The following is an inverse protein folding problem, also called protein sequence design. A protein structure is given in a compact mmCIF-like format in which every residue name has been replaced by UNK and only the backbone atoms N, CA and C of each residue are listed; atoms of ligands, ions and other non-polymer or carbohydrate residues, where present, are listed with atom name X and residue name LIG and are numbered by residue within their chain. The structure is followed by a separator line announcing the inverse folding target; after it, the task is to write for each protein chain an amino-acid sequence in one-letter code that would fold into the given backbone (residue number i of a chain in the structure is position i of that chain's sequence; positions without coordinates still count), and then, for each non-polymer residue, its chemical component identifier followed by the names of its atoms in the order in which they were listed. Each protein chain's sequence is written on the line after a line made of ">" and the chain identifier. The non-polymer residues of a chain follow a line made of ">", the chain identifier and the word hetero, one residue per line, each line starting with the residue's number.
data_IF_825282398264
#
_entry.id   IF_825282398264
#
_cell.length_a   1.000
_cell.length_b   1.000
_cell.length_c   1.000
_cell.angle_alpha   90.00
_cell.angle_beta   90.00
_cell.angle_gamma   90.00
#
_symmetry.space_group_name_H-M   'P 1'
#
loop_
_entity.id
_entity.type
_entity.pdbx_description
1 polymer ?
#
# COMPACT_ATOMS: atom_id res chain seq x y z
N UNK A 1 -51.67 39.01 0.45
CA UNK A 1 -50.42 39.43 -0.03
C UNK A 1 -49.56 38.64 -0.90
N UNK A 2 -49.20 38.64 -2.04
CA UNK A 2 -48.81 38.31 -2.84
C UNK A 2 -47.45 38.84 -3.32
N UNK A 3 -46.23 37.45 -2.84
CA UNK A 3 -44.94 37.42 -2.79
C UNK A 3 -44.49 37.33 -4.49
N UNK A 4 -43.86 38.52 -5.29
CA UNK A 4 -43.15 38.52 -6.15
C UNK A 4 -41.84 37.79 -6.42
N UNK A 5 -41.48 36.63 -7.05
CA UNK A 5 -40.54 35.84 -7.49
C UNK A 5 -39.79 36.72 -8.56
N UNK A 6 -38.91 37.08 -8.16
CA UNK A 6 -37.72 37.90 -9.45
C UNK A 6 -36.68 36.94 -9.65
N UNK A 7 -36.51 35.94 -10.98
CA UNK A 7 -35.99 35.14 -11.47
C UNK A 7 -34.58 35.85 -12.32
N UNK A 8 -33.29 35.89 -11.35
CA UNK A 8 -32.76 36.51 -11.79
C UNK A 8 -31.72 35.61 -13.04
N UNK A 9 -31.96 35.54 -14.45
CA UNK A 9 -31.36 34.89 -15.67
C UNK A 9 -29.81 35.67 -15.39
N UNK A 10 -29.19 34.78 -14.89
CA UNK A 10 -27.37 35.18 -15.47
C UNK A 10 -27.12 34.30 -16.67
N UNK A 11 -27.24 34.68 -17.50
CA UNK A 11 -26.49 34.02 -18.94
C UNK A 11 -24.69 34.76 -18.69
N UNK A 12 -24.02 32.99 -18.91
CA UNK A 12 -22.61 32.95 -18.69
C UNK A 12 -22.57 32.68 -20.48
N UNK A 13 -21.55 33.85 -20.54
CA UNK A 13 -21.51 33.37 -22.62
C UNK A 13 -19.75 33.09 -22.34
N UNK A 14 -20.25 32.23 -23.06
CA UNK A 14 -19.24 31.02 -24.22
C UNK A 14 -18.23 31.80 -24.18
N UNK A 15 -17.27 31.94 -23.78
CA UNK A 15 -15.73 32.52 -24.56
C UNK A 15 -15.12 31.28 -25.41
N UNK A 16 -15.26 30.97 -26.45
CA UNK A 16 -14.44 30.16 -27.36
C UNK A 16 -12.77 30.83 -27.38
N UNK A 17 -11.99 30.42 -27.21
CA UNK A 17 -10.31 31.32 -26.75
C UNK A 17 -10.28 29.79 -27.88
N UNK A 18 -9.97 29.98 -28.80
CA UNK A 18 -8.71 29.90 -30.29
C UNK A 18 -7.45 29.52 -29.71
N UNK A 19 -6.99 28.86 -29.20
CA UNK A 19 -5.66 29.38 -29.21
C UNK A 19 -4.84 29.17 -30.56
N UNK A 20 -4.43 29.61 -31.17
CA UNK A 20 -3.62 29.09 -32.53
C UNK A 20 -2.26 28.92 -32.00
N UNK A 21 -2.55 27.13 -32.62
CA UNK A 21 -0.98 25.89 -32.66
C UNK A 21 -0.07 27.55 -33.06
N UNK A 22 1.17 27.54 -32.77
CA UNK A 22 2.45 27.54 -33.20
C UNK A 22 3.20 26.83 -33.86
N UNK A 23 3.95 26.71 -35.16
CA UNK A 23 4.49 25.59 -35.90
C UNK A 23 5.65 25.31 -34.79
N UNK A 24 5.85 24.73 -34.29
CA UNK A 24 7.27 24.58 -33.46
C UNK A 24 8.60 24.14 -34.54
N UNK A 25 9.75 25.11 -34.76
CA UNK A 25 10.72 24.79 -35.77
C UNK A 25 10.96 23.70 -35.67
N UNK A 26 11.61 22.43 -36.10
CA UNK A 26 12.17 21.40 -36.25
C UNK A 26 13.86 21.63 -36.26
N UNK A 27 14.25 22.16 -35.34
CA UNK A 27 16.16 22.19 -34.71
C UNK A 27 16.63 21.07 -35.17
N UNK A 28 16.85 20.56 -35.96
CA UNK A 28 17.73 19.45 -36.13
C UNK A 28 19.00 19.56 -35.84
N UNK A 29 19.74 19.33 -34.40
CA UNK A 29 20.95 19.10 -33.82
C UNK A 29 21.08 17.86 -34.29
N UNK A 30 22.01 17.89 -35.62
CA UNK A 30 23.29 16.93 -35.56
C UNK A 30 24.25 16.05 -34.53
N UNK A 31 22.87 15.46 -33.69
CA UNK A 31 23.40 14.36 -32.59
C UNK A 31 24.96 13.52 -33.05
N UNK A 32 26.06 13.62 -32.73
CA UNK A 32 27.30 13.07 -32.81
C UNK A 32 26.67 11.41 -32.46
N UNK A 33 26.59 10.36 -33.88
CA UNK A 33 26.97 9.17 -33.64
C UNK A 33 27.97 8.55 -32.76
N UNK A 34 27.50 8.23 -31.56
CA UNK A 34 28.72 7.18 -30.60
C UNK A 34 28.99 6.12 -31.32
N UNK A 35 30.15 6.04 -32.41
CA UNK A 35 30.52 4.98 -32.98
C UNK A 35 30.47 3.59 -31.85
N UNK A 36 29.95 2.98 -32.34
CA UNK A 36 29.18 1.22 -31.23
C UNK A 36 30.84 0.89 -31.91
N UNK A 37 31.92 0.75 -30.71
CA UNK A 37 32.76 0.17 -30.33
C UNK A 37 31.99 -1.58 -29.92
N UNK A 38 31.97 -2.20 -30.85
CA UNK A 38 31.26 -3.49 -30.79
C UNK A 38 32.31 -4.66 -29.80
N UNK A 39 31.95 -4.07 -28.52
CA UNK A 39 32.08 -5.61 -27.80
C UNK A 39 32.02 -7.03 -27.87
N UNK A 40 33.30 -7.03 -28.59
CA UNK A 40 32.52 -9.00 -28.61
C UNK A 40 32.70 -9.32 -26.74
N UNK A 41 31.63 -9.80 -26.50
CA UNK A 41 31.22 -10.10 -25.52
C UNK A 41 31.80 -12.01 -25.55
N UNK A 42 33.27 -12.33 -24.75
CA UNK A 42 33.86 -13.42 -24.65
C UNK A 42 32.63 -13.99 -23.74
N UNK A 43 32.06 -15.12 -23.92
CA UNK A 43 30.98 -16.04 -23.45
C UNK A 43 31.27 -16.42 -21.80
N UNK A 44 30.87 -15.57 -20.93
CA UNK A 44 31.25 -15.76 -19.36
C UNK A 44 30.71 -17.15 -19.41
N UNK A 45 31.91 -18.00 -18.87
CA UNK A 45 31.30 -19.02 -17.99
C UNK A 45 30.76 -18.92 -17.09
N UNK A 46 29.41 -19.21 -16.99
CA UNK A 46 28.30 -19.64 -15.48
C UNK A 46 29.09 -20.02 -15.17
N UNK A 47 30.11 -20.08 -13.79
CA UNK A 47 30.05 -21.24 -12.79
C UNK A 47 29.01 -21.08 -12.02
N UNK A 48 28.20 -22.26 -12.09
CA UNK A 48 27.32 -22.57 -11.38
C UNK A 48 27.76 -22.57 -9.78
N UNK A 49 27.37 -21.55 -9.43
CA UNK A 49 27.23 -21.83 -8.24
C UNK A 49 26.93 -22.91 -7.35
N UNK A 50 27.68 -23.86 -6.87
CA UNK A 50 27.04 -24.82 -6.04
C UNK A 50 26.07 -24.85 -5.12
N UNK A 51 25.10 -24.63 -5.15
CA UNK A 51 23.82 -24.67 -4.21
C UNK A 51 23.97 -25.22 -2.74
N UNK A 52 24.24 -24.62 -1.90
CA UNK A 52 24.83 -25.20 -1.09
C UNK A 52 23.76 -25.91 -0.21
N UNK A 53 23.63 -27.25 -0.34
CA UNK A 53 22.44 -27.77 0.05
C UNK A 53 21.66 -27.57 1.37
N UNK A 54 20.04 -27.09 1.66
CA UNK A 54 19.83 -26.25 2.94
C UNK A 54 20.12 -27.48 3.68
N UNK A 55 20.30 -27.55 5.30
CA UNK A 55 20.09 -28.36 6.26
C UNK A 55 19.33 -29.31 6.27
N UNK A 56 19.11 -30.25 6.02
CA UNK A 56 17.58 -31.36 6.49
C UNK A 56 17.11 -30.86 7.88
N UNK A 57 16.13 -30.45 8.12
CA UNK A 57 15.48 -30.25 9.63
C UNK A 57 15.68 -31.38 10.38
N UNK A 58 16.79 -30.96 11.15
CA UNK A 58 17.30 -32.07 12.00
C UNK A 58 16.39 -33.06 13.28
N UNK A 59 15.27 -32.21 13.34
CA UNK A 59 14.15 -32.94 14.64
C UNK A 59 13.13 -32.36 14.06
N UNK A 60 12.26 -33.11 15.05
CA UNK A 60 10.33 -33.36 14.31
C UNK A 60 10.72 -31.98 15.47
N UNK A 61 9.47 -30.72 15.01
CA UNK A 61 9.18 -29.80 16.45
C UNK A 61 7.67 -29.46 16.09
N UNK A 62 7.53 -29.04 17.55
CA UNK A 62 5.58 -28.47 17.61
C UNK A 62 5.75 -27.05 16.77
N UNK A 63 3.96 -27.11 15.95
CA UNK A 63 3.85 -25.88 15.87
C UNK A 63 3.26 -24.89 16.50
N UNK A 64 3.69 -23.82 16.81
CA UNK A 64 2.34 -22.79 17.75
C UNK A 64 2.23 -21.60 16.74
N UNK A 65 1.29 -20.92 16.42
CA UNK A 65 1.03 -19.46 15.92
C UNK A 65 1.44 -18.67 16.83
N UNK A 66 2.28 -17.93 16.06
CA UNK A 66 2.97 -16.25 17.20
C UNK A 66 3.41 -15.16 15.88
N UNK A 67 3.65 -14.32 16.38
CA UNK A 67 3.27 -13.09 15.87
C UNK A 67 4.88 -12.37 16.28
N UNK A 68 5.89 -11.56 15.01
CA UNK A 68 6.86 -11.06 15.34
C UNK A 68 6.70 -9.65 14.60
N UNK A 69 7.55 -8.32 15.72
CA UNK A 69 7.26 -7.28 15.04
C UNK A 69 8.30 -7.41 13.81
N UNK A 70 7.68 -6.29 12.56
CA UNK A 70 8.62 -6.25 11.67
C UNK A 70 9.31 -4.72 11.26
N UNK A 71 10.08 -3.95 12.74
CA UNK A 71 10.53 -2.81 12.50
C UNK A 71 10.60 -2.19 11.21
N UNK A 72 11.78 -2.76 10.75
CA UNK A 72 11.85 -2.26 9.00
C UNK A 72 10.95 -1.82 8.22
N UNK A 73 9.68 -3.05 7.98
CA UNK A 73 9.26 -2.25 7.37
C UNK A 73 7.60 -1.95 7.54
N UNK A 74 7.77 -1.61 9.26
CA UNK A 74 6.70 -0.59 9.77
C UNK A 74 7.45 0.56 9.53
N UNK A 75 8.85 0.90 9.76
CA UNK A 75 9.31 1.86 8.91
C UNK A 75 9.09 2.41 7.84
N UNK A 76 9.49 1.60 6.66
CA UNK A 76 9.25 1.90 5.50
C UNK A 76 7.87 2.45 5.24
N UNK A 77 6.50 1.75 5.86
CA UNK A 77 5.35 2.53 5.45
C UNK A 77 4.98 3.52 6.14
N UNK A 78 5.99 3.74 7.97
CA UNK A 78 5.46 5.40 8.18
C UNK A 78 6.22 5.89 7.47
N UNK A 79 7.00 5.69 6.79
CA UNK A 79 8.02 6.99 5.69
C UNK A 79 6.98 6.96 4.49
N UNK A 80 6.30 6.25 3.83
CA UNK A 80 5.77 6.24 2.91
C UNK A 80 4.40 7.06 3.08
N UNK A 81 3.55 6.73 4.39
CA UNK A 81 2.52 7.85 4.48
C UNK A 81 3.12 9.33 5.05
N UNK A 82 4.12 9.89 5.95
CA UNK A 82 5.18 10.63 6.07
C UNK A 82 5.22 11.75 4.82
N UNK A 83 6.16 10.47 4.05
CA UNK A 83 5.73 11.61 2.23
C UNK A 83 4.67 11.48 1.70
N UNK A 84 3.48 11.06 2.31
CA UNK A 84 2.29 12.05 1.98
C UNK A 84 1.65 12.82 2.78
N UNK A 85 1.91 13.31 3.45
CA UNK A 85 1.62 14.15 4.89
C UNK A 85 0.85 13.82 5.40
N UNK A 86 0.61 12.47 5.63
CA UNK A 86 -0.31 11.92 6.36
C UNK A 86 0.47 11.97 8.12
N UNK A 87 0.41 13.13 8.94
CA UNK A 87 1.11 13.00 10.33
C UNK A 87 0.71 12.34 11.30
N UNK A 88 -0.85 12.21 11.40
CA UNK A 88 -1.95 11.52 11.80
C UNK A 88 -1.83 10.01 12.12
N UNK A 89 -1.18 9.68 11.20
CA UNK A 89 -1.35 8.16 10.91
C UNK A 89 -0.26 7.60 11.65
N UNK A 90 0.10 6.52 12.33
CA UNK A 90 1.38 5.55 12.99
C UNK A 90 1.01 3.98 12.51
N UNK A 91 1.67 3.16 11.86
CA UNK A 91 1.88 2.19 11.29
C UNK A 91 2.86 1.03 11.83
N UNK A 92 2.20 -0.29 12.42
CA UNK A 92 3.21 -1.53 12.47
C UNK A 92 2.86 -2.30 11.58
N UNK A 93 3.82 -3.17 11.32
CA UNK A 93 3.97 -4.36 10.39
C UNK A 93 4.11 -5.46 11.45
N UNK A 94 3.66 -6.82 11.28
CA UNK A 94 3.91 -7.96 12.23
C UNK A 94 4.03 -9.25 11.17
N UNK A 95 5.32 -9.95 11.15
CA UNK A 95 5.17 -11.50 10.59
C UNK A 95 3.93 -11.96 11.62
N UNK A 96 2.78 -12.68 10.78
CA UNK A 96 2.34 -13.57 11.41
C UNK A 96 2.63 -14.87 10.83
N UNK A 97 3.21 -16.37 11.66
CA UNK A 97 3.19 -16.92 11.15
C UNK A 97 3.35 -18.40 12.35
N UNK A 98 4.55 -19.21 12.64
CA UNK A 98 4.91 -20.38 13.05
C UNK A 98 5.51 -20.71 13.91
N UNK A 99 5.76 -20.57 15.34
CA UNK A 99 7.23 -20.88 15.97
C UNK A 99 7.18 -22.14 15.90
N UNK A 100 8.20 -23.09 15.70
CA UNK A 100 8.85 -24.60 15.60
C UNK A 100 9.34 -24.60 16.65
N UNK A 101 9.04 -25.27 17.54
CA UNK A 101 9.15 -25.44 19.53
C UNK A 101 9.65 -26.85 19.43
N UNK A 102 11.06 -26.49 20.03
CA UNK A 102 12.03 -28.06 20.03
C UNK A 102 10.76 -28.78 21.48
N UNK A 103 11.56 -30.06 21.89
CA UNK A 103 10.30 -31.06 22.92
C UNK A 103 10.59 -30.08 24.35
N UNK A 104 11.48 -29.40 24.67
CA UNK A 104 11.61 -28.59 26.02
C UNK A 104 10.99 -26.98 25.61
N UNK A 105 10.20 -26.85 25.27
CA UNK A 105 9.24 -25.42 24.91
C UNK A 105 10.10 -24.11 23.81
N UNK A 106 11.38 -23.98 23.64
CA UNK A 106 12.12 -23.56 22.92
C UNK A 106 12.06 -23.34 21.46
N UNK A 107 12.24 -21.86 21.07
CA UNK A 107 11.91 -21.89 19.80
C UNK A 107 13.21 -21.93 18.72
N UNK A 108 13.01 -23.23 17.90
CA UNK A 108 14.13 -23.44 16.85
C UNK A 108 13.94 -22.19 15.67
N UNK A 109 12.62 -22.18 15.26
CA UNK A 109 12.32 -21.19 14.53
C UNK A 109 11.66 -20.62 14.06
N UNK A 110 11.48 -19.31 13.04
CA UNK A 110 10.10 -19.47 13.02
C UNK A 110 9.70 -18.67 11.16
N UNK A 111 8.15 -19.43 11.15
CA UNK A 111 8.18 -19.90 9.58
C UNK A 111 6.94 -18.86 9.50
N UNK A 112 7.64 -17.51 9.10
CA UNK A 112 6.42 -16.37 8.35
C UNK A 112 5.62 -16.61 6.91
N UNK A 113 4.14 -16.68 7.69
CA UNK A 113 3.25 -16.79 6.56
C UNK A 113 2.66 -15.67 6.27
N UNK A 114 2.37 -14.37 6.27
CA UNK A 114 2.25 -13.50 6.10
C UNK A 114 2.58 -12.03 7.14
N UNK A 115 2.74 -10.79 6.27
CA UNK A 115 2.68 -9.60 6.96
C UNK A 115 1.67 -8.93 7.44
N UNK A 116 1.01 -8.79 8.96
CA UNK A 116 -0.08 -7.82 8.76
C UNK A 116 0.40 -6.57 9.08
N UNK A 117 -0.95 -5.52 8.47
CA UNK A 117 -0.45 -3.97 9.03
C UNK A 117 -1.65 -3.51 10.10
N UNK A 118 -1.38 -2.87 10.78
CA UNK A 118 -1.59 -2.19 11.95
C UNK A 118 -2.02 -0.58 12.07
N UNK A 119 -2.56 0.31 11.71
CA UNK A 119 -2.82 1.44 11.24
C UNK A 119 -3.95 2.33 12.40
N UNK A 120 -2.76 2.90 12.96
CA UNK A 120 -3.79 3.44 14.08
C UNK A 120 -3.56 5.35 13.40
N UNK A 121 -5.09 5.98 13.52
CA UNK A 121 -5.29 6.90 12.59
C UNK A 121 -6.22 8.14 14.16
N UNK A 122 -5.42 9.25 13.72
CA UNK A 122 -6.20 10.26 14.55
C UNK A 122 -7.06 10.90 13.54
N UNK A 123 -8.33 11.03 14.18
CA UNK A 123 -9.25 11.45 12.95
C UNK A 123 -10.02 13.24 13.54
N UNK A 124 -10.50 14.22 12.67
CA UNK A 124 -11.66 14.95 13.46
C UNK A 124 -12.81 14.63 14.26
N UNK A 125 -13.75 13.42 13.27
CA UNK A 125 -14.61 12.65 13.77
C UNK A 125 -14.69 11.25 13.34
N UNK A 126 -15.55 11.00 13.55
CA UNK A 126 -15.92 9.22 12.94
C UNK A 126 -17.09 9.06 12.04
N UNK A 127 -17.41 10.05 11.04
CA UNK A 127 -18.58 10.15 10.19
C UNK A 127 -17.68 9.00 9.13
N UNK A 128 -18.59 8.36 8.40
CA UNK A 128 -18.46 7.47 7.40
C UNK A 128 -17.52 8.29 6.24
N UNK A 129 -17.75 9.51 5.82
CA UNK A 129 -17.28 10.40 5.23
C UNK A 129 -15.83 10.73 5.79
N UNK A 130 -15.46 11.13 6.43
CA UNK A 130 -14.10 10.87 7.51
C UNK A 130 -13.20 9.50 7.17
N UNK A 131 -13.79 8.60 7.34
CA UNK A 131 -13.57 7.27 7.51
C UNK A 131 -13.30 6.83 6.40
N UNK A 132 -13.95 7.01 5.36
CA UNK A 132 -13.69 6.59 3.51
C UNK A 132 -12.49 7.32 2.92
N UNK A 133 -12.32 8.98 3.52
CA UNK A 133 -11.55 9.40 3.48
C UNK A 133 -10.62 9.14 3.57
N UNK A 134 -10.40 8.69 4.99
CA UNK A 134 -8.64 8.17 5.23
C UNK A 134 -8.34 6.73 4.10
N UNK A 135 -9.47 5.59 4.48
CA UNK A 135 -9.36 4.65 4.10
C UNK A 135 -8.49 4.41 2.65
N UNK A 136 -9.61 5.58 1.89
CA UNK A 136 -8.71 5.84 0.19
C UNK A 136 -7.32 6.18 0.37
N UNK A 137 -7.20 7.52 0.94
CA UNK A 137 -5.10 8.05 0.83
C UNK A 137 -4.59 6.80 1.65
N UNK A 138 -5.18 5.90 2.72
CA UNK A 138 -4.49 4.86 3.16
C UNK A 138 -4.06 4.11 2.26
N UNK A 139 -5.32 2.72 1.33
CA UNK A 139 -4.72 1.90 1.08
C UNK A 139 -4.19 2.39 -0.35
N UNK A 140 -4.58 3.83 -0.91
CA UNK A 140 -3.97 4.17 -1.82
C UNK A 140 -1.85 3.47 -1.31
N UNK A 141 -1.46 4.58 -0.50
CA UNK A 141 -0.28 4.42 -0.09
C UNK A 141 0.16 2.82 0.42
N UNK A 142 -1.02 1.91 0.89
CA UNK A 142 0.07 0.33 0.73
C UNK A 142 -0.06 0.00 -0.64
N UNK A 143 -0.90 0.39 -1.40
CA UNK A 143 -1.07 -0.17 -2.45
C UNK A 143 0.36 0.03 -3.70
N UNK A 144 1.59 0.88 -3.00
CA UNK A 144 2.67 1.49 -3.44
C UNK A 144 3.38 0.23 -3.02
N UNK A 145 3.28 -0.24 -1.86
CA UNK A 145 4.39 -1.30 -1.96
C UNK A 145 3.82 -2.66 -1.88
N UNK A 146 4.03 -3.34 -3.00
CA UNK A 146 3.54 -4.75 -3.43
C UNK A 146 3.66 -6.13 -2.38
N UNK A 147 2.54 -6.95 -2.30
CA UNK A 147 2.58 -7.66 -1.05
C UNK A 147 3.93 -8.42 -1.37
N UNK A 148 4.02 -8.86 -2.57
CA UNK A 148 5.11 -10.04 -2.81
C UNK A 148 6.35 -9.33 -1.92
N UNK A 149 6.78 -8.11 -1.68
CA UNK A 149 7.42 -7.73 -1.37
C UNK A 149 7.90 -7.36 0.25
N UNK A 150 6.78 -7.71 0.93
CA UNK A 150 6.36 -8.43 2.15
C UNK A 150 7.03 -9.46 2.74
N UNK A 151 7.32 -9.94 3.90
CA UNK A 151 7.58 -11.21 4.88
C UNK A 151 6.69 -12.02 4.48
N UNK A 152 6.69 -13.55 4.29
CA UNK A 152 5.30 -14.43 4.21
C UNK A 152 4.88 -14.45 2.72
N UNK A 153 4.88 -15.80 2.30
CA UNK A 153 4.13 -15.88 1.02
C UNK A 153 2.60 -15.87 0.53
N UNK A 154 2.32 -15.61 1.96
CA UNK A 154 0.52 -14.89 1.77
C UNK A 154 -0.12 -13.01 1.89
N UNK A 155 1.34 -12.86 2.15
CA UNK A 155 1.04 -11.43 2.63
C UNK A 155 0.33 -10.59 1.60
N UNK A 156 -0.21 -11.45 0.06
CA UNK A 156 -1.11 -10.65 -0.09
C UNK A 156 -2.92 -10.51 -0.15
N UNK A 157 -2.87 -12.03 0.84
CA UNK A 157 -4.27 -12.18 1.93
C UNK A 157 -4.24 -11.66 3.24
N UNK A 158 -2.98 -10.56 3.34
CA UNK A 158 -3.11 -10.47 4.97
C UNK A 158 -3.96 -9.91 5.55
N UNK A 159 -4.42 -9.27 6.62
CA UNK A 159 -4.86 -8.81 7.65
C UNK A 159 -4.49 -7.03 7.84
N UNK A 160 -5.60 -6.13 7.52
CA UNK A 160 -5.42 -5.06 7.50
C UNK A 160 -6.13 -4.65 8.73
N UNK A 161 -5.90 -3.99 9.51
CA UNK A 161 -6.33 -3.27 11.27
C UNK A 161 -6.49 -1.74 11.26
N UNK A 162 -7.24 -1.18 11.37
CA UNK A 162 -7.55 0.53 10.80
C UNK A 162 -8.12 0.18 12.39
N UNK A 163 -7.33 1.40 13.54
CA UNK A 163 -8.21 1.99 14.46
C UNK A 163 -8.11 3.51 14.60
N UNK A 164 -9.04 4.18 14.46
CA UNK A 164 -9.85 5.26 14.36
C UNK A 164 -9.77 6.17 15.65
N UNK A 165 -9.18 7.32 15.82
CA UNK A 165 -9.83 7.68 17.29
C UNK A 165 -9.85 9.46 17.18
N UNK A 166 -10.98 9.94 17.86
CA UNK A 166 -11.73 11.23 17.84
C UNK A 166 -11.70 11.46 18.73
N UNK A 167 -11.08 12.68 19.54
CA UNK A 167 -11.32 12.55 21.64
C UNK A 167 -11.06 11.03 22.02
N UNK A 168 -11.90 10.99 22.48
CA UNK A 168 -12.17 9.68 24.01
C UNK A 168 -13.28 8.67 22.89
N UNK A 169 -13.11 8.57 21.60
CA UNK A 169 -13.93 7.74 20.73
C UNK A 169 -13.31 6.79 19.93
N UNK A 170 -13.66 5.50 19.82
CA UNK A 170 -12.43 4.48 19.12
C UNK A 170 -13.40 4.09 18.05
N UNK A 171 -12.83 4.01 16.97
CA UNK A 171 -13.73 2.78 15.99
C UNK A 171 -12.31 2.08 14.79
N UNK A 172 -12.81 0.49 15.16
CA UNK A 172 -12.21 -0.30 15.19
C UNK A 172 -12.45 -0.93 13.64
N UNK A 173 -11.96 -1.38 12.31
CA UNK A 173 -11.93 -1.78 10.87
C UNK A 173 -11.18 -2.84 10.98
N UNK A 174 -11.41 -4.36 10.44
CA UNK A 174 -10.66 -5.23 10.47
C UNK A 174 -10.90 -5.96 9.07
N UNK A 175 -9.74 -6.03 8.37
CA UNK A 175 -10.22 -6.59 6.37
C UNK A 175 -9.34 -7.22 5.87
N UNK A 176 -9.30 -8.05 5.36
CA UNK A 176 -8.54 -8.30 4.47
C UNK A 176 -8.03 -7.86 3.09
N UNK A 177 -6.53 -8.20 2.77
CA UNK A 177 -5.94 -6.76 2.23
C UNK A 177 -6.98 -7.11 0.74
N UNK A 178 -7.01 -8.38 -0.10
CA UNK A 178 -7.74 -8.45 -1.27
C UNK A 178 -9.37 -7.98 -1.33
N UNK A 179 -9.85 -7.86 -0.08
CA UNK A 179 -11.20 -7.33 0.06
C UNK A 179 -11.42 -5.76 -0.29
N UNK A 180 -10.06 -5.02 0.70
CA UNK A 180 -9.97 -3.55 0.48
C UNK A 180 -9.62 -3.42 -0.89
N UNK A 181 -8.73 -4.18 -1.79
CA UNK A 181 -8.42 -3.22 -3.05
C UNK A 181 -9.52 -4.23 -4.12
N UNK A 182 -10.11 -4.75 -3.80
CA UNK A 182 -11.33 -5.09 -5.03
C UNK A 182 -12.41 -4.05 -5.02
N UNK A 183 -12.63 -3.78 -3.96
CA UNK A 183 -13.58 -2.53 -3.52
C UNK A 183 -13.19 -1.53 -3.76
N UNK A 184 -11.94 -1.19 -3.96
CA UNK A 184 -11.50 0.20 -4.62
C UNK A 184 -11.13 -0.25 -6.60
N UNK A 185 -11.30 -1.29 -6.89
CA UNK A 185 -11.15 -1.47 -8.31
C UNK A 185 -12.45 -1.64 -9.03
N UNK A 186 -13.07 -1.78 -8.27
CA UNK A 186 -14.70 -1.66 -8.12
C UNK A 186 -15.31 0.22 -8.34
N UNK A 187 -14.03 0.72 -8.33
CA UNK A 187 -14.50 1.86 -8.16
C UNK A 187 -15.56 2.91 -6.44
N UNK A 188 -15.56 1.75 -5.70
CA UNK A 188 -15.40 2.30 -4.23
C UNK A 188 -14.34 3.43 -4.04
N UNK A 189 -14.88 4.87 -3.12
CA UNK A 189 -14.36 5.96 -2.78
C UNK A 189 -15.29 6.80 -2.09
N UNK A 190 -14.40 7.40 -0.62
CA UNK A 190 -15.10 7.76 0.17
C UNK A 190 -15.84 7.17 1.25
N UNK A 191 -17.05 7.83 1.31
CA UNK A 191 -18.19 7.13 1.76
C UNK A 191 -18.56 5.73 1.57
N UNK A 192 -18.74 5.30 0.11
CA UNK A 192 -19.04 4.17 -0.14
C UNK A 192 -18.52 3.28 -0.19
N UNK A 193 -16.82 3.50 0.02
CA UNK A 193 -15.57 2.74 -0.03
C UNK A 193 -15.39 2.25 1.33
N UNK A 194 -16.10 3.15 2.53
CA UNK A 194 -16.34 2.45 3.71
C UNK A 194 -17.53 2.07 4.09
N UNK A 195 -18.48 2.24 3.58
CA UNK A 195 -19.97 1.15 3.59
C UNK A 195 -19.40 -0.04 3.04
N UNK A 196 -18.70 -0.36 1.79
CA UNK A 196 -18.40 -1.42 1.27
C UNK A 196 -17.67 -2.23 1.99
N UNK A 197 -16.54 -1.67 3.27
CA UNK A 197 -15.73 -2.56 4.19
C UNK A 197 -16.43 -2.86 5.38
N UNK A 198 -17.18 -1.34 6.20
CA UNK A 198 -17.69 -2.05 6.95
C UNK A 198 -18.58 -2.49 7.98
N UNK A 199 -18.45 -3.27 8.51
CA UNK A 199 -19.87 -4.64 8.92
C UNK A 199 -21.12 -3.73 9.35
#
# INVERSE_FOLDING_TARGET
>A
MRVKIWMVLLAIALAAGAQAATPVAEGQLAVPHPTAAEVTQEPATVEAHDATPLPEPTQPCGYQWAHQDLPEVSAQFQQAFDAAGLTDVTVRADAFGENCLNSDGSVQRFLTRQTDLYIQIQSADLSAETLGGWLEQILAIIGQIPAENLPGPMSASASLGFEFTSGEATKNLWLERPQAFAALEDGKRGVELYQALAP
#
